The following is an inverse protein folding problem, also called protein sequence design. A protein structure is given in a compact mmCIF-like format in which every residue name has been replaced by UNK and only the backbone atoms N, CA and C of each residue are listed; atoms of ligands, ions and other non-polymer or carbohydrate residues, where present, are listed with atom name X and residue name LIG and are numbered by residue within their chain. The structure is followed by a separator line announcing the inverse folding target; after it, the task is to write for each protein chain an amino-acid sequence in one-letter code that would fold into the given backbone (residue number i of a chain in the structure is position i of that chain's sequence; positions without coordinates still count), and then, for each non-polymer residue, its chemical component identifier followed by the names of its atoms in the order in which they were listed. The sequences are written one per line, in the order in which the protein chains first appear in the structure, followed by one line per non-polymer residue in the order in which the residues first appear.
data_IF_093064375067
#
_entry.id   IF_093064375067
#
_cell.length_a   1.000
_cell.length_b   1.000
_cell.length_c   1.000
_cell.angle_alpha   90.00
_cell.angle_beta   90.00
_cell.angle_gamma   90.00
#
_symmetry.space_group_name_H-M   'P 1'
#
loop_
_entity.id
_entity.type
_entity.pdbx_description
1 polymer ?
#
# COMPACT_ATOMS: atom_id res chain seq x y z
N UNK A 1 11.33 -7.79 -3.99
CA UNK A 1 11.65 -6.51 -4.28
C UNK A 1 12.34 -5.56 -3.05
N UNK A 2 10.96 -5.24 -2.32
CA UNK A 2 10.95 -4.11 -1.27
C UNK A 2 12.12 -4.51 0.00
N UNK A 3 12.39 -5.62 -0.02
CA UNK A 3 13.53 -6.22 1.52
C UNK A 3 15.47 -5.67 0.82
N UNK A 4 15.19 -5.87 -0.25
CA UNK A 4 16.55 -5.50 -0.82
C UNK A 4 16.68 -3.95 -1.23
N UNK A 5 15.93 -3.56 -1.70
CA UNK A 5 16.09 -2.02 -1.94
C UNK A 5 15.83 -1.17 -0.34
N UNK A 6 15.27 -1.67 0.62
CA UNK A 6 15.72 -1.39 2.07
C UNK A 6 17.01 -1.50 2.82
N UNK A 7 17.81 -2.46 2.15
CA UNK A 7 18.97 -3.34 3.29
C UNK A 7 19.71 -1.90 1.98
N UNK A 8 19.38 -1.84 0.41
CA UNK A 8 20.66 -0.97 0.34
C UNK A 8 20.59 0.51 0.67
N UNK A 9 19.23 0.67 0.62
CA UNK A 9 19.15 2.57 1.60
C UNK A 9 19.45 2.72 2.83
N UNK A 10 19.35 1.76 3.36
CA UNK A 10 19.60 1.41 4.71
C UNK A 10 21.46 1.61 5.12
N UNK A 11 22.40 0.68 3.63
CA UNK A 11 23.73 1.00 3.78
C UNK A 11 24.12 1.77 3.14
N UNK A 12 23.32 2.67 2.50
CA UNK A 12 23.71 3.92 1.79
C UNK A 12 23.36 5.00 2.41
N UNK A 13 22.76 4.99 3.55
CA UNK A 13 22.48 6.48 4.47
C UNK A 13 21.05 7.28 3.69
N UNK A 14 20.65 6.80 2.75
CA UNK A 14 19.39 7.12 2.05
C UNK A 14 18.19 7.13 2.87
N UNK A 15 17.16 7.84 2.99
CA UNK A 15 16.04 7.74 3.19
C UNK A 15 15.45 7.32 2.76
N UNK A 16 14.19 6.74 3.23
CA UNK A 16 12.84 6.29 2.37
C UNK A 16 11.83 6.74 2.57
N UNK A 17 10.94 7.07 1.43
CA UNK A 17 8.92 7.21 1.87
C UNK A 17 8.40 6.47 0.97
N UNK A 18 7.88 5.79 1.65
CA UNK A 18 7.09 4.72 1.27
C UNK A 18 5.95 5.32 0.63
N UNK A 19 5.59 5.37 -0.52
CA UNK A 19 4.13 5.58 -1.25
C UNK A 19 3.25 4.86 -1.75
N UNK A 20 2.07 4.69 -0.66
CA UNK A 20 0.68 4.38 -1.58
C UNK A 20 -0.13 4.81 -2.68
N UNK A 21 -1.43 5.13 -2.54
CA UNK A 21 -2.22 6.00 -3.36
C UNK A 21 -1.68 7.60 -3.29
N UNK A 22 -0.61 7.89 -2.46
CA UNK A 22 -0.20 9.38 -2.33
C UNK A 22 -1.35 10.61 -1.76
N UNK A 23 -2.98 10.18 -1.16
CA UNK A 23 -3.88 10.49 -1.13
C UNK A 23 -4.20 11.38 0.79
N UNK A 24 -2.75 10.57 1.82
CA UNK A 24 -2.88 11.59 2.93
C UNK A 24 -2.91 12.81 2.75
N UNK A 25 -3.67 13.71 3.71
CA UNK A 25 -3.99 14.90 4.12
C UNK A 25 -2.59 15.94 4.86
N UNK A 26 -1.79 14.97 5.56
CA UNK A 26 -0.64 15.79 6.58
C UNK A 26 0.94 15.39 5.91
N UNK A 27 0.65 15.40 4.61
CA UNK A 27 2.31 15.38 3.76
C UNK A 27 3.22 13.82 4.04
N UNK A 28 3.01 13.07 4.88
CA UNK A 28 3.59 11.92 5.22
C UNK A 28 3.79 10.95 4.28
N UNK A 29 3.45 10.84 2.58
CA UNK A 29 3.73 10.33 1.82
C UNK A 29 4.55 11.22 1.12
N UNK A 30 5.34 12.68 1.29
CA UNK A 30 5.73 13.36 0.39
C UNK A 30 7.05 13.67 0.87
N UNK A 31 8.30 13.76 0.21
CA UNK A 31 9.31 13.80 0.39
C UNK A 31 9.94 15.06 0.94
N UNK A 32 10.64 15.87 1.94
CA UNK A 32 11.34 16.93 2.31
C UNK A 32 11.98 17.45 1.53
N UNK A 33 12.01 18.83 1.71
CA UNK A 33 12.82 19.72 1.17
C UNK A 33 14.25 19.41 0.65
N UNK A 34 14.80 18.34 1.48
CA UNK A 34 16.53 18.24 1.80
C UNK A 34 16.58 17.39 0.59
N UNK A 35 16.13 16.85 -0.46
CA UNK A 35 16.32 16.22 -1.74
C UNK A 35 17.12 14.87 -1.38
N UNK A 36 17.12 14.69 -0.23
CA UNK A 36 18.48 13.48 0.28
C UNK A 36 17.69 12.17 0.31
N UNK A 37 16.31 12.06 -0.57
CA UNK A 37 15.22 10.93 0.10
C UNK A 37 14.78 10.45 -1.53
N UNK A 38 14.39 8.37 -1.15
CA UNK A 38 13.70 8.25 -2.15
C UNK A 38 12.42 7.79 -2.12
N UNK A 39 11.44 8.08 -2.90
CA UNK A 39 10.19 7.66 -3.22
C UNK A 39 9.93 6.07 -3.27
N UNK A 40 9.44 5.21 -2.21
CA UNK A 40 9.24 4.07 -2.43
C UNK A 40 7.63 3.43 -2.61
N UNK A 41 7.79 3.31 -4.31
CA UNK A 41 6.36 2.90 -4.73
C UNK A 41 5.53 1.95 -4.79
N UNK A 42 4.27 1.47 -3.74
CA UNK A 42 4.22 0.35 -3.66
C UNK A 42 3.25 -0.23 -4.78
N UNK A 43 2.85 0.97 -5.77
CA UNK A 43 1.91 0.82 -6.94
C UNK A 43 1.36 -0.78 -7.59
N UNK A 44 3.17 -1.18 -7.69
CA UNK A 44 3.07 -2.75 -8.89
C UNK A 44 2.99 -3.58 -7.54
N UNK A 45 3.16 -3.81 -6.40
CA UNK A 45 2.41 -5.13 -5.13
C UNK A 45 1.02 -4.45 -5.06
N UNK A 46 -0.09 -4.92 -6.01
CA UNK A 46 -1.56 -4.31 -5.94
C UNK A 46 -2.46 -6.22 -6.11
N UNK A 47 -1.76 -7.33 -5.88
CA UNK A 47 -2.49 -8.45 -6.05
C UNK A 47 -3.57 -8.03 -5.03
N UNK A 48 -4.66 -9.15 -5.14
CA UNK A 48 -5.10 -9.81 -4.18
C UNK A 48 -5.00 -11.04 -4.27
N UNK A 49 -4.44 -11.43 -3.11
CA UNK A 49 -3.74 -13.24 -3.01
C UNK A 49 -4.77 -14.30 -2.89
N UNK A 50 -5.82 -13.54 -1.55
CA UNK A 50 -7.01 -14.74 -1.24
C UNK A 50 -7.73 -14.13 -0.70
N UNK A 51 -9.08 -14.60 -0.72
CA UNK A 51 -10.33 -14.55 -0.16
C UNK A 51 -11.07 -15.47 0.68
N UNK A 52 -11.19 -15.54 1.88
CA UNK A 52 -11.73 -16.09 2.77
C UNK A 52 -13.00 -15.41 3.67
N UNK A 53 -14.46 -15.82 2.47
CA UNK A 53 -15.63 -15.58 3.13
C UNK A 53 -15.99 -15.94 4.17
N UNK A 54 -15.67 -17.12 4.66
CA UNK A 54 -15.87 -18.25 5.85
C UNK A 54 -15.62 -17.39 7.23
N UNK A 55 -14.12 -16.78 6.91
CA UNK A 55 -13.18 -16.73 7.80
C UNK A 55 -13.14 -15.10 8.23
N UNK A 56 -14.00 -14.58 7.09
CA UNK A 56 -14.05 -12.95 7.12
C UNK A 56 -12.75 -12.28 6.76
N UNK A 57 -11.75 -12.86 5.79
CA UNK A 57 -10.44 -12.11 5.86
C UNK A 57 -10.51 -12.46 4.50
N UNK A 58 -9.24 -11.64 4.09
CA UNK A 58 -8.98 -11.06 2.30
C UNK A 58 -7.03 -10.89 2.69
N UNK A 59 -6.39 -11.58 1.71
CA UNK A 59 -5.41 -11.29 2.16
C UNK A 59 -4.52 -10.38 0.45
N UNK A 60 -4.36 -9.55 0.82
CA UNK A 60 -3.88 -8.26 -0.61
C UNK A 60 -2.44 -7.77 -0.19
N UNK A 61 -1.80 -7.13 -1.46
CA UNK A 61 -0.57 -6.48 -1.37
C UNK A 61 -0.81 -5.27 -1.03
N UNK A 62 0.72 -4.77 -0.51
CA UNK A 62 -0.13 -3.33 0.40
C UNK A 62 0.15 -1.94 -0.72
N UNK A 63 -0.18 -2.32 -1.62
CA UNK A 63 -0.21 -1.08 -2.85
C UNK A 63 -2.00 -1.65 -3.70
N UNK A 64 -2.52 -2.79 -2.97
CA UNK A 64 -3.87 -2.95 -3.59
C UNK A 64 -5.05 -1.70 -3.27
N UNK A 65 -5.25 -1.20 -4.26
CA UNK A 65 -6.34 -0.07 -3.87
C UNK A 65 -7.54 -0.55 -3.56
N UNK A 66 -8.32 0.01 -2.52
CA UNK A 66 -8.99 0.10 -1.78
C UNK A 66 -10.66 -0.29 -2.33
N UNK A 67 -10.34 0.29 -3.68
CA UNK A 67 -12.14 0.43 -3.79
C UNK A 67 -11.51 -1.46 -4.67
N UNK A 68 -11.15 -1.48 -5.56
CA UNK A 68 -10.68 -2.80 -6.27
C UNK A 68 -10.56 -3.91 -4.83
N UNK A 69 -10.28 -3.98 -3.45
CA UNK A 69 -10.50 -4.55 -3.15
C UNK A 69 -12.32 -4.97 -2.42
N UNK A 70 -12.41 -4.25 -2.25
CA UNK A 70 -13.98 -3.35 -1.77
C UNK A 70 -15.03 -4.45 -3.01
N UNK A 71 -14.83 -4.28 -4.43
CA UNK A 71 -15.85 -4.84 -5.59
C UNK A 71 -15.23 -6.37 -5.69
N UNK A 72 -13.60 -6.79 -5.11
CA UNK A 72 -13.75 -8.33 -4.90
C UNK A 72 -14.61 -8.88 -4.07
N UNK A 73 -14.19 -8.34 -3.11
CA UNK A 73 -14.90 -8.96 -1.67
C UNK A 73 -16.78 -8.97 -1.95
N UNK A 74 -17.24 -8.33 -2.15
CA UNK A 74 -18.37 -8.03 -2.99
C UNK A 74 -18.89 -8.87 -3.56
N UNK A 75 -18.34 -8.96 -4.39
CA UNK A 75 -18.33 -10.31 -5.82
C UNK A 75 -18.08 -11.86 -4.65
N UNK A 76 -17.49 -11.59 -3.57
CA UNK A 76 -17.75 -12.84 -2.79
C UNK A 76 -18.93 -12.90 -1.41
N UNK A 77 -19.84 -11.54 -1.83
CA UNK A 77 -20.91 -11.55 -0.86
C UNK A 77 -20.65 -11.10 0.54
N UNK A 78 -20.04 -10.03 0.99
CA UNK A 78 -19.15 -9.97 1.85
C UNK A 78 -18.67 -7.99 1.57
N UNK A 79 -18.12 -7.84 2.92
CA UNK A 79 -18.22 -6.15 2.85
C UNK A 79 -16.82 -5.99 3.32
N UNK A 80 -15.88 -4.94 2.74
CA UNK A 80 -14.74 -5.14 3.66
C UNK A 80 -15.27 -3.40 4.65
N UNK A 81 -15.19 -3.86 6.01
CA UNK A 81 -15.60 -2.66 6.52
C UNK A 81 -14.41 -1.19 6.38
N UNK A 82 -14.26 -0.96 5.84
CA UNK A 82 -13.33 0.39 5.59
C UNK A 82 -13.86 1.01 4.57
N UNK A 83 -14.20 2.34 4.99
CA UNK A 83 -14.59 3.07 3.88
C UNK A 83 -13.89 4.55 4.01
N UNK A 84 -13.27 4.91 3.27
CA UNK A 84 -12.36 6.64 2.78
C UNK A 84 -12.66 7.20 2.26
N UNK A 85 -12.70 8.66 2.14
CA UNK A 85 -13.16 9.27 0.79
C UNK A 85 -14.44 8.66 -0.16
N UNK A 86 -15.40 8.29 0.49
CA UNK A 86 -16.41 7.81 -0.50
C UNK A 86 -17.40 8.56 -0.85
#
# INVERSE_FOLDING_TARGET
EVSAILRHCDGAGIAVVPQGGNTGLAGGATPDAGGLQVVLSLSRMAAIRDIDPTGLSVEVEAGAILQTVREAVAGAGRLLPVSIAA
#
